data_IF_655236384995
#
_entry.id   IF_655236384995
#
_cell.length_a   1.000
_cell.length_b   1.000
_cell.length_c   1.000
_cell.angle_alpha   90.00
_cell.angle_beta   90.00
_cell.angle_gamma   90.00
#
_symmetry.space_group_name_H-M   'P 1'
#
loop_
_entity.id
_entity.type
_entity.pdbx_description
1 polymer ?
#
# COMPACT_ATOMS: atom_id res chain seq x y z
N UNK A 1 -11.91 -13.44 15.46
CA UNK A 1 -11.71 -11.97 16.40
C UNK A 1 -13.15 -10.76 15.81
N UNK A 2 -14.48 -11.22 16.17
CA UNK A 2 -15.70 -10.30 16.18
C UNK A 2 -15.41 -9.21 17.12
N UNK A 3 -15.18 -9.28 18.63
CA UNK A 3 -14.97 -8.39 19.72
C UNK A 3 -14.37 -6.99 18.79
N UNK A 4 -13.39 -6.78 18.55
CA UNK A 4 -12.56 -5.63 17.87
C UNK A 4 -13.45 -5.12 16.61
N UNK A 5 -13.81 -5.82 15.83
CA UNK A 5 -14.45 -5.14 15.10
C UNK A 5 -16.15 -4.56 15.53
N UNK A 6 -16.64 -4.87 16.58
CA UNK A 6 -17.85 -4.27 17.34
C UNK A 6 -17.35 -3.25 18.15
N UNK A 7 -16.33 -3.39 18.82
CA UNK A 7 -16.15 -2.34 19.49
C UNK A 7 -15.73 -0.65 18.29
N UNK A 8 -15.14 -1.36 17.25
CA UNK A 8 -14.85 -0.36 16.59
C UNK A 8 -15.64 0.21 15.28
N UNK A 9 -16.82 0.00 15.48
CA UNK A 9 -18.45 -0.18 14.37
C UNK A 9 -18.59 1.60 15.93
N UNK A 10 -18.74 1.47 16.85
CA UNK A 10 -19.23 2.14 18.09
C UNK A 10 -18.31 3.59 18.27
N UNK A 11 -17.36 3.52 17.63
CA UNK A 11 -16.13 4.50 17.91
C UNK A 11 -16.97 5.85 16.85
N UNK A 12 -16.93 7.30 17.11
CA UNK A 12 -17.38 8.32 16.50
C UNK A 12 -16.31 8.33 15.92
N UNK A 13 -16.45 8.91 14.27
CA UNK A 13 -15.90 8.83 13.54
C UNK A 13 -14.30 9.51 13.39
N UNK A 14 -13.95 10.59 14.04
CA UNK A 14 -12.88 11.09 14.39
C UNK A 14 -11.99 9.66 14.70
N UNK A 15 -12.28 9.26 15.81
CA UNK A 15 -11.61 8.48 17.05
C UNK A 15 -11.33 7.00 15.81
N UNK A 16 -12.36 7.10 14.99
CA UNK A 16 -11.99 5.86 13.67
C UNK A 16 -10.97 5.88 12.82
N UNK A 17 -11.19 7.10 11.98
CA UNK A 17 -9.85 7.82 11.55
C UNK A 17 -8.31 7.63 11.93
N UNK A 18 -8.59 8.08 13.49
CA UNK A 18 -7.11 8.29 14.04
C UNK A 18 -6.75 6.65 14.73
N UNK A 19 -7.37 5.48 14.53
CA UNK A 19 -7.31 4.49 15.06
C UNK A 19 -6.90 3.62 13.76
N UNK A 20 -7.65 3.87 12.43
CA UNK A 20 -7.19 3.22 11.40
C UNK A 20 -5.54 3.92 10.61
N UNK A 21 -5.56 5.48 11.19
CA UNK A 21 -4.22 5.64 10.78
C UNK A 21 -3.22 5.28 11.58
N UNK A 22 -3.41 5.23 13.17
CA UNK A 22 -2.53 4.45 14.01
C UNK A 22 -1.95 2.84 13.76
N UNK A 23 -3.05 2.20 13.39
CA UNK A 23 -2.85 0.99 13.03
C UNK A 23 -2.19 0.26 11.61
N UNK A 24 -2.15 1.65 10.62
CA UNK A 24 -1.60 1.20 9.40
C UNK A 24 0.12 0.34 9.63
N UNK A 25 0.72 0.87 10.13
CA UNK A 25 1.67 0.20 10.74
C UNK A 25 2.20 -1.15 10.67
N UNK A 26 0.98 -1.48 11.32
CA UNK A 26 0.56 -3.33 12.06
C UNK A 26 -0.10 -3.59 10.66
N UNK A 27 -0.85 -3.41 9.90
CA UNK A 27 -1.64 -4.17 8.52
C UNK A 27 -0.13 -3.95 7.42
N UNK A 28 0.60 -3.09 6.98
CA UNK A 28 1.31 -3.69 6.24
C UNK A 28 2.36 -3.18 6.33
N UNK A 29 3.43 -3.97 7.37
CA UNK A 29 4.51 -4.16 7.75
C UNK A 29 4.87 -5.65 7.27
N UNK A 30 6.09 -5.46 7.07
CA UNK A 30 6.82 -7.25 6.55
C UNK A 30 6.90 -8.01 7.84
N UNK A 31 6.78 -9.52 7.56
CA UNK A 31 6.89 -10.22 8.70
C UNK A 31 8.31 -10.33 9.32
N UNK A 32 8.38 -10.75 10.61
CA UNK A 32 10.24 -10.98 11.18
C UNK A 32 10.94 -11.71 10.55
N UNK A 33 9.92 -12.74 10.31
CA UNK A 33 10.56 -14.08 9.69
C UNK A 33 11.34 -13.85 8.61
N UNK A 34 10.21 -13.14 7.69
CA UNK A 34 10.64 -12.35 6.22
C UNK A 34 12.14 -11.89 6.10
N UNK A 35 11.78 -10.84 7.22
CA UNK A 35 12.77 -9.79 7.04
C UNK A 35 14.04 -10.32 7.51
N UNK A 36 13.75 -11.77 8.33
CA UNK A 36 15.45 -12.00 8.73
C UNK A 36 15.77 -12.65 7.59
N UNK A 37 15.01 -13.76 6.72
CA UNK A 37 15.35 -14.49 5.89
C UNK A 37 15.84 -13.40 4.77
N UNK A 38 15.55 -12.20 4.70
CA UNK A 38 16.26 -11.14 3.24
C UNK A 38 17.31 -10.82 3.92
N UNK A 39 17.30 -10.47 5.17
CA UNK A 39 19.00 -10.23 5.98
C UNK A 39 19.87 -11.21 5.94
N UNK A 40 19.42 -12.04 6.40
CA UNK A 40 20.97 -13.48 6.00
C UNK A 40 21.15 -13.97 4.80
N UNK A 41 20.27 -13.50 3.78
CA UNK A 41 20.65 -13.96 2.07
C UNK A 41 21.54 -12.90 1.91
N UNK A 42 21.16 -11.40 1.94
CA UNK A 42 22.19 -10.17 1.75
C UNK A 42 23.29 -10.44 2.48
N UNK A 43 23.32 -10.88 3.43
CA UNK A 43 24.45 -10.95 4.37
C UNK A 43 25.36 -11.87 4.14
N UNK A 44 24.80 -13.37 3.29
CA UNK A 44 25.82 -14.52 2.98
C UNK A 44 26.07 -14.03 1.61
N UNK A 45 25.56 -13.54 0.76
CA UNK A 45 25.80 -13.06 -0.51
C UNK A 45 27.18 -12.22 -0.26
N UNK A 46 27.21 -11.18 0.67
CA UNK A 46 28.19 -9.97 0.44
C UNK A 46 29.46 -10.57 1.46
N UNK A 47 29.10 -10.87 2.34
CA UNK A 47 30.16 -11.15 3.35
C UNK A 47 31.02 -12.48 3.89
N UNK A 48 30.11 -13.52 3.28
CA UNK A 48 30.27 -15.13 2.90
C UNK A 48 30.59 -15.32 1.77
N UNK A 49 30.11 -15.41 1.03
CA UNK A 49 30.37 -15.88 -0.49
C UNK A 49 31.27 -14.55 -0.96
N UNK A 50 31.22 -13.15 -0.83
CA UNK A 50 32.33 -12.46 -0.99
C UNK A 50 31.78 -11.55 -2.89
N UNK A 51 30.86 -12.34 -3.42
CA UNK A 51 30.22 -11.55 -4.50
C UNK A 51 30.04 -10.11 -4.65
N UNK A 52 30.45 -9.80 -6.11
CA UNK A 52 31.02 -7.77 -6.26
C UNK A 52 29.79 -7.58 -5.67
N UNK A 53 29.11 -6.63 -5.98
CA UNK A 53 28.04 -5.85 -4.97
C UNK A 53 27.05 -5.94 -6.09
N UNK A 54 26.11 -6.31 -6.98
CA UNK A 54 25.52 -6.39 -7.65
C UNK A 54 24.02 -6.57 -7.20
N UNK A 55 23.61 -6.19 -5.97
CA UNK A 55 22.14 -4.89 -5.24
C UNK A 55 22.30 -4.11 -4.57
N UNK A 56 21.37 -3.59 -4.14
CA UNK A 56 21.39 -2.09 -3.32
C UNK A 56 19.89 -1.97 -3.13
N UNK A 57 19.63 -1.99 -1.60
CA UNK A 57 18.70 -1.20 -1.29
C UNK A 57 18.56 -0.11 -1.02
N UNK A 58 17.83 1.19 -1.32
CA UNK A 58 17.33 2.28 -1.09
C UNK A 58 16.37 2.94 -0.50
N UNK A 59 16.17 2.83 0.98
CA UNK A 59 15.45 3.82 1.90
C UNK A 59 15.12 5.53 1.39
N UNK A 60 14.17 5.69 1.95
CA UNK A 60 13.82 7.05 1.81
C UNK A 60 13.46 7.27 -0.16
N UNK A 61 13.34 6.59 -0.71
CA UNK A 61 12.99 6.77 -2.17
C UNK A 61 11.49 7.18 -2.58
N UNK A 62 11.27 8.61 -3.00
CA UNK A 62 9.79 8.18 -3.72
C UNK A 62 10.13 8.32 -5.33
N UNK A 63 9.55 7.20 -5.80
CA UNK A 63 9.60 7.41 -7.24
C UNK A 63 8.54 8.53 -7.92
N UNK A 64 8.87 9.65 -8.32
CA UNK A 64 8.59 10.71 -8.81
C UNK A 64 7.98 10.74 -10.35
N UNK A 65 9.04 9.99 -11.13
CA UNK A 65 8.28 9.49 -12.60
C UNK A 65 8.89 8.51 -13.16
N UNK A 66 8.38 7.64 -13.82
CA UNK A 66 8.70 6.42 -14.76
C UNK A 66 8.49 6.69 -16.46
N UNK A 67 9.50 6.42 -16.77
CA UNK A 67 8.83 7.13 -18.79
C UNK A 67 9.88 5.69 -19.04
N UNK A 68 9.84 5.27 -20.82
CA UNK A 68 10.78 4.60 -21.39
C UNK A 68 11.59 5.28 -22.18
N UNK A 69 12.56 4.72 -22.38
CA UNK A 69 13.61 5.52 -23.07
C UNK A 69 14.51 3.96 -23.91
N UNK A 70 13.80 3.92 -25.15
CA UNK A 70 14.14 2.61 -25.69
C UNK A 70 13.46 1.54 -25.20
N UNK A 71 14.08 0.55 -25.09
CA UNK A 71 13.99 -0.63 -24.32
C UNK A 71 14.17 -0.80 -22.99
N UNK A 72 14.61 0.32 -22.01
CA UNK A 72 14.91 0.35 -20.70
C UNK A 72 13.79 1.43 -20.43
N UNK A 73 13.15 1.16 -18.93
CA UNK A 73 12.64 2.18 -18.13
C UNK A 73 13.65 2.95 -17.43
N UNK A 74 13.21 4.29 -17.55
CA UNK A 74 13.56 5.54 -16.85
C UNK A 74 13.07 5.63 -15.27
N UNK A 75 13.63 5.77 -14.69
CA UNK A 75 13.23 5.89 -13.09
C UNK A 75 13.81 7.06 -12.69
N UNK A 76 12.75 8.45 -12.46
CA UNK A 76 13.08 9.63 -11.67
C UNK A 76 12.83 9.12 -10.48
N UNK A 77 13.78 9.27 -9.19
CA UNK A 77 13.92 8.58 -7.81
C UNK A 77 13.69 9.96 -7.29
N UNK A 78 13.25 10.47 -6.17
CA UNK A 78 13.59 11.82 -5.16
C UNK A 78 13.91 11.63 -3.57
N UNK A 79 14.76 11.87 -2.96
CA UNK A 79 15.22 11.62 -1.79
C UNK A 79 14.62 12.17 -0.78
N UNK A 80 13.52 10.97 0.25
CA UNK A 80 12.71 12.18 1.20
C UNK A 80 13.26 13.15 2.00
N UNK A 81 14.02 12.80 2.51
CA UNK A 81 15.03 13.77 3.19
C UNK A 81 15.76 14.77 2.66
N UNK A 82 17.05 14.82 1.60
CA UNK A 82 17.47 15.93 0.85
C UNK A 82 16.85 16.26 -0.40
N UNK A 83 15.58 15.82 -0.38
CA UNK A 83 14.97 16.29 -1.99
C UNK A 83 15.67 16.37 -3.22
N UNK A 84 16.84 15.61 -3.19
CA UNK A 84 17.37 15.12 -4.59
C UNK A 84 17.21 14.19 -5.29
N UNK A 85 17.08 14.45 -6.27
CA UNK A 85 16.34 13.77 -7.28
C UNK A 85 17.81 12.82 -8.44
N UNK A 86 17.33 11.45 -8.59
CA UNK A 86 18.32 10.92 -9.32
C UNK A 86 17.89 9.91 -9.93
N UNK A 87 18.35 9.46 -11.89
CA UNK A 87 17.76 8.14 -12.30
C UNK A 87 17.97 7.23 -12.29
N UNK A 88 17.68 6.08 -12.19
CA UNK A 88 17.95 5.24 -12.44
C UNK A 88 17.33 4.22 -13.96
N UNK A 89 18.01 3.61 -15.10
CA UNK A 89 17.52 2.72 -15.72
C UNK A 89 17.66 1.46 -15.45
N UNK A 90 16.18 0.49 -15.97
CA UNK A 90 15.74 -1.32 -15.37
C UNK A 90 15.38 -1.48 -16.74
N UNK A 91 15.75 -2.92 -17.38
CA UNK A 91 14.92 -3.17 -17.91
C UNK A 91 13.15 -3.96 -17.44
N UNK A 92 13.37 -4.03 -16.17
CA UNK A 92 11.87 -4.54 -15.77
C UNK A 92 11.91 -4.02 -14.65
N UNK A 93 10.93 -3.54 -13.93
CA UNK A 93 10.32 -2.44 -13.16
C UNK A 93 8.80 -3.08 -12.32
N UNK A 94 9.31 -3.78 -11.04
CA UNK A 94 8.01 -4.63 -10.27
C UNK A 94 7.42 -3.55 -9.66
N UNK A 95 6.17 -3.20 -9.66
CA UNK A 95 5.55 -2.33 -8.56
C UNK A 95 4.86 -3.21 -7.30
N UNK A 96 5.36 -2.63 -6.07
CA UNK A 96 4.87 -3.44 -4.76
C UNK A 96 3.88 -2.64 -3.98
N UNK A 97 3.43 -1.86 -4.84
CA UNK A 97 2.53 -0.26 -4.23
C UNK A 97 1.23 -1.07 -3.46
N UNK A 98 0.61 -2.24 -2.79
CA UNK A 98 -0.25 -2.49 -2.73
C UNK A 98 -1.92 -2.34 -3.44
N UNK A 99 -2.75 -2.46 -3.07
CA UNK A 99 -4.10 -2.00 -3.51
C UNK A 99 -4.75 -0.69 -3.13
N UNK A 100 -5.68 -0.17 -4.52
CA UNK A 100 -6.02 0.73 -3.88
C UNK A 100 -7.83 0.50 -3.99
N UNK A 101 -9.14 0.77 -2.85
CA UNK A 101 -10.17 0.72 -2.82
C UNK A 101 -10.84 1.57 -3.91
N UNK A 102 -11.72 1.13 -4.63
CA UNK A 102 -12.47 1.62 -5.28
C UNK A 102 -13.58 1.98 -5.40
N UNK A 103 -14.65 2.63 -5.80
CA UNK A 103 -16.38 2.35 -5.87
C UNK A 103 -16.58 1.42 -7.12
N UNK A 104 -17.20 0.20 -6.90
CA UNK A 104 -17.43 -0.65 -8.46
C UNK A 104 -17.95 0.19 -9.27
N UNK A 105 -18.00 0.50 -10.37
CA UNK A 105 -18.46 1.73 -11.54
C UNK A 105 -20.29 1.56 -11.51
N UNK A 106 -20.58 0.02 -11.17
CA UNK A 106 -22.33 -0.39 -11.45
C UNK A 106 -22.88 0.23 -10.06
N UNK A 107 -22.27 0.92 -9.47
CA UNK A 107 -22.46 1.53 -8.32
C UNK A 107 -23.02 2.96 -8.03
N UNK A 108 -22.20 3.73 -9.56
CA UNK A 108 -22.54 5.12 -9.76
C UNK A 108 -23.69 5.33 -10.33
N UNK A 109 -24.51 4.42 -11.10
CA UNK A 109 -25.78 4.67 -11.75
C UNK A 109 -27.32 4.67 -10.42
N UNK A 110 -26.63 4.04 -9.54
CA UNK A 110 -27.66 4.26 -8.11
C UNK A 110 -28.72 5.37 -7.92
N UNK A 111 -29.57 5.60 -8.35
CA UNK A 111 -30.36 6.93 -7.79
C UNK A 111 -30.28 7.26 -6.53
N UNK A 112 -29.59 8.04 -6.26
CA UNK A 112 -29.33 9.31 -5.01
C UNK A 112 -30.37 9.37 -3.98
N UNK A 113 -31.80 8.51 -3.62
CA UNK A 113 -32.67 8.47 -2.55
C UNK A 113 -31.98 7.51 -1.86
N UNK A 114 -30.92 6.89 -1.75
CA UNK A 114 -30.52 6.09 -0.41
C UNK A 114 -30.12 7.60 0.26
N UNK A 115 -29.92 7.64 1.19
CA UNK A 115 -29.20 8.31 1.98
C UNK A 115 -28.16 7.89 2.69
N UNK A 116 -27.09 8.08 1.91
CA UNK A 116 -25.59 7.68 2.37
C UNK A 116 -24.90 9.32 2.12
N UNK A 117 -25.72 10.46 3.23
CA UNK A 117 -25.32 11.41 2.60
C UNK A 117 -23.88 11.45 3.84
N UNK A 118 -22.36 12.07 3.19
CA UNK A 118 -21.55 12.41 3.90
C UNK A 118 -20.75 11.43 4.67
N UNK A 119 -19.87 10.49 3.57
CA UNK A 119 -18.43 9.84 3.83
C UNK A 119 -17.79 10.21 2.76
N UNK A 120 -16.45 11.04 2.86
CA UNK A 120 -15.64 11.32 2.39
C UNK A 120 -15.01 9.91 2.09
N UNK A 121 -15.43 9.38 0.66
CA UNK A 121 -14.48 8.65 0.20
C UNK A 121 -14.20 6.85 0.86
N UNK A 122 -14.97 6.65 1.70
CA UNK A 122 -14.93 5.54 2.65
C UNK A 122 -16.36 4.71 2.63
N UNK A 123 -16.54 3.25 2.59
CA UNK A 123 -17.78 2.79 2.50
C UNK A 123 -18.36 2.88 3.66
N UNK A 124 -20.12 2.71 3.65
CA UNK A 124 -20.90 2.18 4.98
C UNK A 124 -20.48 0.73 4.73
N UNK A 125 -20.01 0.10 5.51
CA UNK A 125 -19.58 -1.26 5.81
C UNK A 125 -20.88 -1.45 6.91
N UNK A 126 -22.32 -1.80 6.66
CA UNK A 126 -23.53 -2.59 7.73
C UNK A 126 -22.86 -3.90 7.75
N UNK A 127 -22.59 -4.15 9.28
CA UNK A 127 -22.28 -5.06 10.40
C UNK A 127 -23.00 -6.29 9.13
N UNK A 128 -23.61 -6.41 8.52
CA UNK A 128 -24.37 -7.32 8.01
C UNK A 128 -24.24 -7.29 6.29
N UNK A 129 -23.15 -8.10 5.51
CA UNK A 129 -22.54 -7.88 4.42
C UNK A 129 -24.19 -9.09 4.17
N UNK A 130 -25.68 -8.82 4.01
CA UNK A 130 -26.53 -9.65 3.22
C UNK A 130 -26.93 -9.05 2.11
N UNK A 131 -26.33 -9.64 1.11
CA UNK A 131 -26.52 -9.39 -0.62
C UNK A 131 -27.68 -10.03 -0.76
N UNK A 132 -28.59 -9.48 -0.39
CA UNK A 132 -29.98 -10.06 -0.73
C UNK A 132 -30.53 -9.28 -2.07
N UNK A 133 -29.96 -10.24 -3.12
CA UNK A 133 -30.11 -10.16 -4.36
C UNK A 133 -31.96 -10.08 -4.76
N UNK A 134 -32.85 -9.33 -4.46
CA UNK A 134 -33.62 -9.25 -5.26
C UNK A 134 -34.09 -9.72 -6.75
N UNK A 135 -33.98 -10.95 -7.43
CA UNK A 135 -35.10 -11.16 -8.33
C UNK A 135 -36.25 -10.21 -8.18
#
# INVERSE_FOLDING_TARGET
>A
MPDYVNQFYHLDKERQAREVSRQKLTSDGITDDCLTSIYQSLYHDKYVLRNPKWWTVQPHQELVGLDLSGKQHQLRLRHGVTEHEKVLEADVVILCTGFKRVLAPCFKTLPISCNWMSFLGHYLTLSSCALEAAL
#
